data_IF_877207538339
#
_entry.id   IF_877207538339
#
_cell.length_a   1.000
_cell.length_b   1.000
_cell.length_c   1.000
_cell.angle_alpha   90.00
_cell.angle_beta   90.00
_cell.angle_gamma   90.00
#
_symmetry.space_group_name_H-M   'P 1'
#
loop_
_entity.id
_entity.type
_entity.pdbx_description
1 polymer ?
#
# COMPACT_ATOMS: atom_id res chain seq x y z
N UNK A 1 -27.47 11.24 9.41
CA UNK A 1 -26.27 10.54 8.44
C UNK A 1 -26.00 12.11 8.42
N UNK A 2 -24.64 11.93 8.97
CA UNK A 2 -23.63 13.02 9.38
C UNK A 2 -22.35 13.08 8.28
N UNK A 3 -22.46 14.14 7.87
CA UNK A 3 -21.14 14.71 6.60
C UNK A 3 -20.14 15.15 7.40
N UNK A 4 -19.25 14.49 7.16
CA UNK A 4 -17.61 15.01 7.87
C UNK A 4 -17.32 15.92 7.06
N UNK A 5 -16.67 17.09 7.29
CA UNK A 5 -16.40 18.58 6.42
C UNK A 5 -15.06 18.00 5.84
N UNK A 6 -15.10 17.17 4.99
CA UNK A 6 -13.46 16.82 4.16
C UNK A 6 -13.86 16.32 2.86
N UNK A 7 -15.14 15.53 2.44
CA UNK A 7 -15.81 15.07 1.22
C UNK A 7 -15.50 14.18 1.15
N UNK A 8 -14.59 13.35 2.05
CA UNK A 8 -14.05 11.78 1.85
C UNK A 8 -15.03 10.79 2.19
N UNK A 9 -15.58 10.50 0.77
CA UNK A 9 -16.57 9.17 0.94
C UNK A 9 -15.53 7.94 1.72
N UNK A 10 -15.75 7.53 2.50
CA UNK A 10 -15.44 6.59 3.48
C UNK A 10 -16.48 5.34 2.43
N UNK A 11 -15.94 5.15 1.38
CA UNK A 11 -16.51 3.90 0.58
C UNK A 11 -16.59 2.56 1.07
N UNK A 12 -17.27 2.06 1.65
CA UNK A 12 -17.62 0.71 1.90
C UNK A 12 -16.99 0.25 1.65
N UNK A 13 -16.50 -0.48 3.47
CA UNK A 13 -15.47 -1.69 3.51
C UNK A 13 -16.17 -2.63 2.86
N UNK A 14 -15.73 -2.93 1.71
CA UNK A 14 -15.43 -3.58 0.25
C UNK A 14 -14.01 -4.04 0.59
N UNK A 15 -13.56 -4.69 0.84
CA UNK A 15 -11.91 -4.94 0.93
C UNK A 15 -11.34 -4.94 -0.60
N UNK A 16 -11.92 -3.48 -1.35
CA UNK A 16 -11.05 -3.51 -2.59
C UNK A 16 -9.48 -3.48 -2.43
N UNK A 17 -8.45 -2.81 -1.79
CA UNK A 17 -7.33 -3.92 -1.51
C UNK A 17 -7.26 -4.93 -2.01
N UNK A 18 -8.22 -5.87 -2.10
CA UNK A 18 -8.32 -7.50 -2.45
C UNK A 18 -8.10 -7.51 -4.04
N UNK A 19 -9.18 -6.47 -4.73
CA UNK A 19 -9.37 -6.57 -5.79
C UNK A 19 -8.38 -5.95 -6.84
N UNK A 20 -7.79 -5.06 -6.36
CA UNK A 20 -6.46 -4.05 -6.89
C UNK A 20 -5.37 -4.99 -7.02
N UNK A 21 -4.83 -5.89 -8.03
CA UNK A 21 -3.67 -6.43 -7.91
C UNK A 21 -2.11 -5.68 -7.69
N UNK A 22 -1.28 -6.57 -6.92
CA UNK A 22 -0.34 -6.34 -6.35
C UNK A 22 0.63 -5.62 -7.49
N UNK A 23 0.42 -5.93 -8.56
CA UNK A 23 1.22 -5.58 -10.06
C UNK A 23 0.93 -4.27 -10.23
N UNK A 24 -0.19 -3.24 -9.53
CA UNK A 24 -0.67 -1.67 -10.08
C UNK A 24 0.08 -1.19 -8.77
N UNK A 25 0.27 0.56 -9.07
CA UNK A 25 1.15 1.05 -7.44
C UNK A 25 -0.43 1.21 -6.85
N UNK A 26 -1.77 1.27 -7.18
CA UNK A 26 -2.59 1.57 -6.03
C UNK A 26 -2.84 0.17 -5.51
N UNK A 27 -2.72 -0.61 -5.76
CA UNK A 27 -2.65 -2.08 -4.88
C UNK A 27 -1.64 -2.11 -4.05
N UNK A 28 -0.38 -1.62 -4.58
CA UNK A 28 0.49 -1.52 -3.78
C UNK A 28 0.44 -0.61 -2.31
N UNK A 29 0.07 0.48 -2.99
CA UNK A 29 -0.13 1.68 -2.07
C UNK A 29 -1.19 1.08 -0.65
N UNK A 30 -2.21 0.52 -1.36
CA UNK A 30 -3.39 0.19 -0.48
C UNK A 30 -2.96 -0.76 0.75
N UNK A 31 -2.50 -2.02 0.19
CA UNK A 31 -1.71 -2.98 0.99
C UNK A 31 -0.94 -2.21 2.15
N UNK A 32 0.08 -1.78 1.61
CA UNK A 32 1.20 -0.72 2.36
C UNK A 32 0.28 0.06 3.44
N UNK A 33 -0.70 0.92 2.81
CA UNK A 33 -1.13 1.96 3.97
C UNK A 33 -2.33 0.60 5.24
N UNK A 34 -3.08 -0.19 4.57
CA UNK A 34 -3.50 -0.75 5.26
C UNK A 34 -2.31 -2.05 6.85
N UNK A 35 -1.39 -2.19 6.24
CA UNK A 35 -0.46 -2.74 7.39
C UNK A 35 0.00 -1.21 8.17
N UNK A 36 -0.14 0.15 7.49
CA UNK A 36 0.32 1.29 8.67
C UNK A 36 1.43 1.54 8.14
N UNK A 37 2.42 1.01 7.07
CA UNK A 37 3.31 1.81 6.58
C UNK A 37 3.46 2.52 5.55
N UNK A 38 2.19 3.38 5.16
CA UNK A 38 2.04 4.31 4.23
C UNK A 38 0.61 5.45 4.86
N UNK A 39 1.09 6.32 5.02
CA UNK A 39 -0.05 7.09 5.48
C UNK A 39 -0.60 8.58 4.14
N UNK A 40 0.24 8.36 2.69
CA UNK A 40 0.26 8.95 1.57
C UNK A 40 -1.51 8.52 0.82
N UNK A 41 -1.40 8.85 -0.53
CA UNK A 41 -2.68 9.10 -0.78
C UNK A 41 -2.45 7.36 -2.06
N UNK A 42 -3.79 6.81 -2.28
CA UNK A 42 -3.80 5.33 -3.09
C UNK A 42 -4.48 6.40 -4.42
N UNK A 43 -3.29 6.68 -5.06
CA UNK A 43 -3.19 7.44 -6.44
C UNK A 43 -2.92 6.92 -7.34
N UNK A 44 -1.61 5.64 -7.36
CA UNK A 44 -0.83 5.27 -8.39
C UNK A 44 0.27 5.97 -8.95
N UNK A 45 0.61 6.69 -7.77
CA UNK A 45 1.88 8.06 -8.28
C UNK A 45 2.65 7.35 -7.14
N UNK A 46 4.33 7.19 -8.30
CA UNK A 46 5.39 6.89 -6.82
C UNK A 46 5.88 8.09 -6.56
N UNK A 47 6.13 8.68 -5.32
CA UNK A 47 6.21 9.65 -4.49
C UNK A 47 7.50 8.94 -3.78
N UNK A 48 8.12 10.03 -2.92
CA UNK A 48 8.81 9.71 -1.90
C UNK A 48 8.40 9.20 -0.23
N UNK A 49 6.94 9.19 -0.41
CA UNK A 49 6.05 8.75 1.20
C UNK A 49 6.48 7.42 0.72
N UNK A 50 5.78 6.75 -0.89
CA UNK A 50 5.52 5.21 -0.96
C UNK A 50 7.33 4.76 -1.08
N UNK A 51 8.18 5.26 -1.29
CA UNK A 51 9.89 4.79 -1.41
C UNK A 51 9.95 4.81 -0.31
N UNK A 52 9.90 5.82 0.95
CA UNK A 52 9.83 5.07 2.50
C UNK A 52 9.11 4.31 2.86
N UNK A 53 8.30 3.81 2.73
CA UNK A 53 6.82 2.69 3.11
C UNK A 53 7.38 1.80 2.02
N UNK A 54 8.28 1.33 1.20
CA UNK A 54 8.90 0.28 0.27
C UNK A 54 10.16 0.04 1.28
N UNK A 55 10.88 0.93 1.63
CA UNK A 55 12.39 0.86 2.33
C UNK A 55 12.11 0.04 4.00
N UNK A 56 11.16 0.85 4.41
CA UNK A 56 10.50 0.45 5.48
C UNK A 56 9.75 -1.39 5.68
N UNK A 57 8.76 -1.42 5.04
CA UNK A 57 8.73 -2.71 4.87
C UNK A 57 9.57 -3.70 4.22
N UNK A 58 10.95 -3.59 3.36
CA UNK A 58 11.75 -4.02 3.22
C UNK A 58 12.69 -4.71 4.11
N UNK A 59 13.18 -3.49 4.77
CA UNK A 59 13.78 -3.67 6.39
C UNK A 59 13.56 -4.33 7.35
N UNK A 60 11.99 -4.40 7.42
CA UNK A 60 11.37 -5.50 8.48
C UNK A 60 11.14 -7.04 7.99
N UNK A 61 11.09 -7.44 6.63
CA UNK A 61 11.02 -8.66 5.96
C UNK A 61 12.30 -8.67 5.88
N UNK A 62 13.84 -8.32 5.68
CA UNK A 62 14.84 -8.62 5.53
C UNK A 62 15.66 -8.63 3.80
N UNK A 63 14.68 -8.06 3.47
CA UNK A 63 14.74 -7.51 1.56
C UNK A 63 16.00 -6.48 1.77
N UNK A 64 16.28 -6.32 0.65
CA UNK A 64 17.65 -5.03 0.16
C UNK A 64 16.45 -3.80 0.56
N UNK A 65 16.99 -3.27 1.22
CA UNK A 65 16.79 -1.82 1.64
C UNK A 65 17.03 -0.58 0.48
N UNK A 66 16.16 -0.96 -0.50
CA UNK A 66 15.54 -0.09 -1.90
C UNK A 66 13.93 0.06 -2.14
N UNK A 67 13.65 0.99 -2.81
CA UNK A 67 12.57 1.60 -3.01
C UNK A 67 11.95 0.83 -4.73
N UNK A 68 12.61 -0.14 -4.59
CA UNK A 68 12.10 -0.83 -6.33
C UNK A 68 11.20 -1.68 -6.04
N UNK A 69 10.59 -2.11 -7.03
CA UNK A 69 9.06 -2.41 -7.07
C UNK A 69 9.33 -3.94 -8.06
N UNK A 70 10.08 -4.73 -7.41
CA UNK A 70 10.68 -6.28 -8.33
C UNK A 70 9.79 -7.19 -7.90
N UNK A 71 9.82 -8.18 -8.57
CA UNK A 71 8.98 -9.62 -7.77
C UNK A 71 9.30 -9.72 -6.75
N UNK A 72 10.51 -9.84 -6.19
CA UNK A 72 10.71 -10.34 -4.72
C UNK A 72 10.06 -9.35 -3.49
N UNK A 73 9.67 -8.14 -3.80
CA UNK A 73 8.88 -6.92 -2.86
C UNK A 73 7.30 -7.19 -2.95
N UNK A 74 6.87 -7.52 -4.67
CA UNK A 74 5.23 -7.67 -4.46
C UNK A 74 5.18 -9.40 -4.08
N UNK A 75 6.10 -10.42 -4.49
CA UNK A 75 5.71 -11.71 -3.40
C UNK A 75 5.74 -11.40 -1.96
N UNK A 76 6.86 -10.49 -1.46
CA UNK A 76 6.31 -10.58 -0.13
C UNK A 76 5.59 -10.20 0.48
N UNK A 77 5.09 -8.66 -0.39
CA UNK A 77 4.20 -8.14 0.51
C UNK A 77 2.67 -8.95 0.14
N UNK A 78 2.45 -9.94 -1.25
CA UNK A 78 1.41 -10.44 -1.45
C UNK A 78 1.36 -11.75 -0.11
N UNK A 79 2.67 -12.05 0.04
CA UNK A 79 2.70 -13.22 1.73
C UNK A 79 2.12 -12.59 2.51
N UNK A 80 2.90 -11.18 2.93
CA UNK A 80 2.10 -10.79 4.38
C UNK A 80 0.50 -10.20 4.49
N UNK A 81 -0.48 -9.69 3.33
CA UNK A 81 -1.48 -9.23 2.78
C UNK A 81 -2.47 -10.54 2.24
N UNK A 82 -1.91 -11.74 2.53
CA UNK A 82 -2.99 -12.92 2.35
C UNK A 82 -4.18 -13.98 3.21
N UNK A 83 -4.17 -12.67 4.44
CA UNK A 83 -4.93 -13.05 5.57
C UNK A 83 -6.31 -12.64 5.38
#
# INVERSE_FOLDING_TARGET
MEIGESGELWALDLDVGHLDPVTELTGIQARLRNMGHYNGPVDGKDGEGLSRAIRFFRSIHGLEINSDINEAFRNKLSEVYKT
#
